data_IF_779479129808
#
_entry.id   IF_779479129808
#
_cell.length_a   1.000
_cell.length_b   1.000
_cell.length_c   1.000
_cell.angle_alpha   90.00
_cell.angle_beta   90.00
_cell.angle_gamma   90.00
#
_symmetry.space_group_name_H-M   'P 1'
#
loop_
_entity.id
_entity.type
_entity.pdbx_description
1 polymer ?
#
# COMPACT_ATOMS: atom_id res chain seq x y z
N UNK A 1 -32.11 22.00 -26.89
CA UNK A 1 -30.78 22.54 -27.44
C UNK A 1 -29.60 21.76 -27.61
N UNK A 2 -29.49 21.03 -29.11
CA UNK A 2 -28.09 20.30 -28.83
C UNK A 2 -27.23 21.24 -28.61
N UNK A 3 -26.22 21.34 -28.05
CA UNK A 3 -25.09 22.27 -27.60
C UNK A 3 -24.00 22.43 -28.87
N UNK A 4 -23.93 23.04 -29.12
CA UNK A 4 -22.59 23.43 -30.56
C UNK A 4 -21.37 22.52 -30.12
N UNK A 5 -20.84 21.38 -30.41
CA UNK A 5 -19.96 20.75 -30.25
C UNK A 5 -19.29 21.60 -31.12
N UNK A 6 -18.06 21.66 -29.64
CA UNK A 6 -16.72 22.39 -30.02
C UNK A 6 -16.11 21.49 -31.01
N UNK A 7 -14.74 22.29 -31.85
CA UNK A 7 -14.12 20.95 -32.30
C UNK A 7 -13.15 20.70 -31.33
N UNK A 8 -12.41 20.12 -31.76
CA UNK A 8 -11.07 19.77 -30.33
C UNK A 8 -10.32 20.92 -30.35
N UNK A 9 -9.06 21.57 -31.53
CA UNK A 9 -8.87 22.74 -31.45
C UNK A 9 -9.54 23.97 -30.93
N UNK A 10 -10.58 24.40 -30.87
CA UNK A 10 -11.64 25.33 -30.96
C UNK A 10 -11.31 25.31 -28.47
N UNK A 11 -11.90 23.91 -28.44
CA UNK A 11 -12.02 23.12 -27.38
C UNK A 11 -10.99 23.63 -26.32
N UNK A 12 -9.60 23.18 -26.79
CA UNK A 12 -8.61 23.31 -26.30
C UNK A 12 -7.70 24.79 -26.13
N UNK A 13 -8.08 25.78 -27.33
CA UNK A 13 -8.28 27.01 -27.44
C UNK A 13 -9.03 27.96 -26.04
N UNK A 14 -10.09 27.52 -25.86
CA UNK A 14 -10.98 28.23 -24.98
C UNK A 14 -10.02 27.43 -23.19
N UNK A 15 -9.83 26.58 -23.16
CA UNK A 15 -9.61 26.28 -22.02
C UNK A 15 -7.97 26.95 -21.89
N UNK A 16 -6.89 27.08 -22.88
CA UNK A 16 -5.78 27.47 -22.95
C UNK A 16 -6.26 29.15 -22.89
N UNK A 17 -7.29 29.67 -22.75
CA UNK A 17 -7.68 31.31 -22.56
C UNK A 17 -7.53 30.92 -20.94
N UNK A 18 -8.11 30.16 -20.50
CA UNK A 18 -8.75 30.03 -18.61
C UNK A 18 -10.24 31.38 -18.63
N UNK A 19 -11.05 30.93 -19.69
CA UNK A 19 -12.20 31.68 -19.07
C UNK A 19 -13.20 30.59 -18.51
N UNK A 20 -14.21 30.70 -18.08
CA UNK A 20 -15.08 30.47 -17.62
C UNK A 20 -15.91 29.29 -18.62
N UNK A 21 -15.62 27.87 -17.95
CA UNK A 21 -16.00 27.26 -19.17
C UNK A 21 -17.56 26.87 -18.66
N UNK A 22 -18.45 26.58 -19.46
CA UNK A 22 -20.02 25.74 -19.22
C UNK A 22 -19.67 24.41 -18.18
N UNK A 23 -20.12 24.39 -17.15
CA UNK A 23 -20.53 23.21 -17.00
C UNK A 23 -21.58 21.83 -17.91
N UNK A 24 -20.43 20.89 -17.85
CA UNK A 24 -20.51 19.86 -18.64
C UNK A 24 -19.90 20.22 -20.68
N UNK A 25 -19.26 20.91 -20.74
CA UNK A 25 -18.67 20.93 -22.17
C UNK A 25 -17.36 20.20 -22.54
N UNK A 26 -16.74 19.11 -21.66
CA UNK A 26 -16.15 18.48 -21.41
C UNK A 26 -16.64 16.80 -21.55
N UNK A 27 -18.15 17.04 -21.22
CA UNK A 27 -18.56 15.36 -21.40
C UNK A 27 -18.22 14.75 -22.59
N UNK A 28 -18.11 13.69 -22.95
CA UNK A 28 -17.93 12.72 -24.00
C UNK A 28 -17.00 13.61 -25.16
N UNK A 29 -16.02 14.96 -24.47
CA UNK A 29 -15.28 15.78 -25.37
C UNK A 29 -13.94 14.38 -26.02
N UNK A 30 -13.67 14.22 -27.28
CA UNK A 30 -12.87 14.02 -27.52
C UNK A 30 -11.67 14.80 -27.77
N UNK A 31 -10.38 14.47 -26.81
CA UNK A 31 -8.91 15.20 -26.39
C UNK A 31 -7.56 14.63 -26.87
N UNK A 32 -8.18 13.24 -27.39
CA UNK A 32 -6.90 12.41 -27.74
C UNK A 32 -6.01 12.74 -28.52
N UNK A 33 -4.94 12.69 -27.97
CA UNK A 33 -3.33 12.97 -28.62
C UNK A 33 -3.45 14.78 -28.47
N UNK A 34 -4.49 15.48 -27.80
CA UNK A 34 -4.22 16.94 -27.97
C UNK A 34 -2.82 16.74 -26.56
N UNK A 35 -2.28 17.89 -26.83
CA UNK A 35 -1.14 18.82 -25.94
C UNK A 35 -2.14 20.03 -24.86
N UNK A 36 -2.42 19.29 -23.80
CA UNK A 36 -3.28 19.49 -22.86
C UNK A 36 -1.90 20.26 -21.60
N UNK A 37 -0.96 20.04 -21.57
CA UNK A 37 0.12 19.96 -20.91
C UNK A 37 -0.07 21.41 -19.71
N UNK A 38 0.26 21.32 -18.63
CA UNK A 38 -0.04 22.34 -17.65
C UNK A 38 -1.54 23.26 -17.55
N UNK A 39 -2.47 22.87 -18.25
CA UNK A 39 -3.60 22.98 -18.16
C UNK A 39 -4.52 23.06 -16.57
N UNK A 40 -5.39 23.97 -16.23
CA UNK A 40 -5.91 24.11 -14.94
C UNK A 40 -7.55 23.22 -15.17
N UNK A 41 -8.08 22.57 -14.87
CA UNK A 41 -9.24 22.16 -14.95
C UNK A 41 -10.10 22.00 -13.05
N UNK A 42 -10.88 23.58 -13.31
CA UNK A 42 -11.94 23.44 -11.71
C UNK A 42 -13.09 23.29 -11.85
N UNK A 43 -13.65 22.17 -11.41
CA UNK A 43 -15.12 21.66 -10.67
C UNK A 43 -15.61 21.41 -12.12
N UNK A 44 -14.95 20.50 -13.22
CA UNK A 44 -15.21 20.58 -14.40
C UNK A 44 -15.98 18.68 -14.16
N UNK A 45 -16.93 18.78 -15.03
CA UNK A 45 -17.48 17.25 -15.76
C UNK A 45 -16.78 16.47 -16.83
N UNK A 46 -16.25 15.52 -16.65
CA UNK A 46 -15.49 15.06 -17.79
C UNK A 46 -15.54 13.60 -17.96
N UNK A 47 -17.18 13.01 -17.54
CA UNK A 47 -17.76 12.17 -17.70
C UNK A 47 -17.60 11.61 -19.71
N UNK A 48 -17.14 10.26 -19.55
CA UNK A 48 -16.97 10.14 -20.79
C UNK A 48 -15.87 10.48 -21.57
N UNK A 49 -15.26 11.62 -21.45
CA UNK A 49 -14.11 12.24 -21.89
C UNK A 49 -13.18 11.21 -22.45
N UNK A 50 -12.39 11.34 -23.76
CA UNK A 50 -11.29 10.87 -23.80
C UNK A 50 -9.99 11.61 -24.49
N UNK A 51 -9.15 11.01 -23.77
CA UNK A 51 -7.43 11.56 -23.30
C UNK A 51 -6.42 10.73 -23.65
N UNK A 52 -7.43 9.66 -24.54
CA UNK A 52 -6.07 8.38 -25.09
C UNK A 52 -4.71 9.27 -25.73
N UNK A 53 -3.38 9.16 -25.31
CA UNK A 53 -2.49 9.35 -25.86
C UNK A 53 -2.24 10.74 -25.45
N UNK A 54 -3.17 11.51 -25.06
CA UNK A 54 -3.06 13.22 -24.79
C UNK A 54 -2.03 13.41 -23.86
N UNK A 55 -0.83 14.84 -24.17
CA UNK A 55 -0.09 15.36 -23.20
C UNK A 55 -1.06 16.08 -22.66
N UNK A 56 -0.60 15.92 -20.70
CA UNK A 56 -1.25 16.14 -19.78
C UNK A 56 0.15 16.49 -18.96
N UNK A 57 1.23 16.85 -18.73
CA UNK A 57 2.15 17.00 -18.12
C UNK A 57 2.27 18.30 -17.37
N UNK A 58 2.14 18.17 -16.06
CA UNK A 58 1.72 19.18 -15.25
C UNK A 58 0.81 19.83 -15.34
N UNK A 59 -0.47 18.85 -16.01
CA UNK A 59 -2.14 19.30 -15.79
C UNK A 59 -2.87 19.25 -14.45
N UNK A 60 -3.89 20.29 -13.82
CA UNK A 60 -3.94 19.94 -12.55
C UNK A 60 -6.09 20.09 -12.73
N UNK A 61 -6.31 19.31 -11.70
CA UNK A 61 -8.08 18.95 -11.35
C UNK A 61 -7.78 19.30 -10.00
N UNK A 62 -8.97 20.10 -10.10
CA UNK A 62 -9.56 20.66 -8.67
C UNK A 62 -10.96 20.15 -8.59
N UNK A 63 -11.37 18.99 -7.81
CA UNK A 63 -12.81 19.05 -7.51
C UNK A 63 -13.34 18.69 -8.71
N UNK A 64 -12.79 18.16 -10.01
CA UNK A 64 -13.28 17.80 -11.14
C UNK A 64 -14.05 16.18 -10.87
N UNK A 65 -14.93 15.25 -11.66
CA UNK A 65 -15.82 14.41 -12.13
C UNK A 65 -15.35 13.94 -13.16
N UNK A 66 -14.98 12.58 -13.25
CA UNK A 66 -14.23 11.65 -13.73
C UNK A 66 -15.30 10.36 -14.10
N UNK A 67 -16.28 10.02 -15.36
CA UNK A 67 -17.16 8.61 -14.99
C UNK A 67 -17.15 8.21 -16.41
N UNK A 68 -16.24 7.02 -16.32
CA UNK A 68 -15.78 6.23 -17.74
C UNK A 68 -14.74 7.12 -18.50
N UNK A 69 -13.87 7.58 -17.91
CA UNK A 69 -12.99 8.48 -18.58
C UNK A 69 -12.15 7.87 -19.34
N UNK A 70 -10.88 7.68 -20.51
CA UNK A 70 -9.88 7.66 -20.84
C UNK A 70 -9.24 8.41 -21.05
N UNK A 71 -8.28 7.40 -20.51
CA UNK A 71 -6.81 8.06 -20.41
C UNK A 71 -5.60 6.88 -20.85
N UNK A 72 -5.87 5.87 -21.48
CA UNK A 72 -4.87 5.02 -21.95
C UNK A 72 -3.99 5.71 -22.83
N UNK A 73 -2.71 5.25 -22.40
CA UNK A 73 -1.43 5.73 -22.70
C UNK A 73 -0.96 7.03 -23.05
N UNK A 74 -2.30 8.01 -21.88
CA UNK A 74 -1.46 9.63 -21.91
C UNK A 74 -0.38 9.54 -20.74
N UNK A 75 0.03 10.75 -21.44
CA UNK A 75 1.20 10.85 -20.09
C UNK A 75 0.73 12.51 -19.41
N UNK A 76 0.42 11.83 -17.99
CA UNK A 76 0.17 12.75 -16.77
C UNK A 76 1.01 13.19 -16.13
N UNK A 77 2.34 12.80 -16.13
CA UNK A 77 3.95 13.14 -15.54
C UNK A 77 3.61 14.58 -14.85
N UNK A 78 4.19 14.65 -13.48
CA UNK A 78 3.57 15.76 -12.39
C UNK A 78 2.34 16.22 -12.45
N UNK A 79 1.25 15.48 -12.53
CA UNK A 79 -0.11 16.34 -12.46
C UNK A 79 -0.62 16.63 -11.18
N UNK A 80 -1.72 17.24 -11.05
CA UNK A 80 -2.18 16.64 -9.89
C UNK A 80 -3.94 16.50 -9.96
N UNK A 81 -4.06 15.70 -8.76
CA UNK A 81 -5.80 15.46 -8.70
C UNK A 81 -6.03 15.75 -7.19
N UNK A 82 -6.60 16.89 -6.77
CA UNK A 82 -7.75 17.69 -5.69
C UNK A 82 -8.80 17.41 -5.62
N UNK A 83 -9.26 16.93 -4.75
CA UNK A 83 -10.61 16.76 -4.42
C UNK A 83 -11.93 15.79 -5.56
N UNK A 84 -11.07 15.30 -6.38
CA UNK A 84 -11.59 14.85 -7.69
C UNK A 84 -12.40 13.36 -7.42
N UNK A 85 -13.75 13.29 -8.30
CA UNK A 85 -14.17 11.83 -8.05
C UNK A 85 -13.87 10.78 -9.49
N UNK A 86 -12.88 9.84 -9.66
CA UNK A 86 -13.15 8.73 -10.52
C UNK A 86 -13.68 7.32 -10.60
N UNK A 87 -14.54 7.72 -11.31
CA UNK A 87 -15.33 5.99 -11.60
C UNK A 87 -15.04 5.61 -12.67
N UNK A 88 -14.81 4.37 -12.66
CA UNK A 88 -14.60 3.80 -13.65
C UNK A 88 -13.69 4.21 -15.07
N UNK A 89 -12.44 4.88 -14.60
CA UNK A 89 -11.33 5.51 -15.43
C UNK A 89 -10.95 4.32 -15.85
N UNK A 90 -10.10 4.81 -17.20
CA UNK A 90 -9.23 3.90 -17.67
C UNK A 90 -7.58 4.82 -18.02
N UNK A 91 -6.97 4.20 -17.27
CA UNK A 91 -5.44 4.30 -17.12
C UNK A 91 -4.64 3.26 -17.50
N UNK A 92 -4.92 2.53 -18.37
CA UNK A 92 -3.71 1.58 -18.78
C UNK A 92 -2.90 1.91 -19.98
N UNK A 93 -2.33 1.82 -19.63
CA UNK A 93 -0.39 2.19 -19.88
C UNK A 93 -0.05 3.77 -19.98
N UNK A 94 -0.80 4.32 -19.25
CA UNK A 94 -0.73 5.70 -18.75
C UNK A 94 0.68 6.14 -17.76
N UNK A 95 1.29 7.18 -17.84
CA UNK A 95 2.46 7.51 -17.33
C UNK A 95 1.64 8.80 -16.04
N UNK A 96 1.95 8.15 -15.11
CA UNK A 96 1.94 8.85 -13.92
C UNK A 96 2.47 9.13 -13.00
N UNK A 97 3.69 9.16 -13.52
CA UNK A 97 5.09 9.62 -12.70
C UNK A 97 5.18 10.96 -12.62
N UNK A 98 5.33 10.93 -10.46
CA UNK A 98 5.45 12.08 -9.87
C UNK A 98 4.08 12.61 -9.82
N UNK A 99 3.14 11.87 -10.05
CA UNK A 99 1.61 12.77 -9.89
C UNK A 99 0.99 12.95 -8.79
N UNK A 100 0.60 14.26 -7.94
CA UNK A 100 0.30 14.49 -6.78
C UNK A 100 -1.64 13.87 -6.37
N UNK A 101 -1.81 13.38 -5.80
CA UNK A 101 -3.16 13.16 -5.58
C UNK A 101 -3.54 13.38 -3.81
N UNK A 102 -4.46 14.55 -4.05
CA UNK A 102 -4.87 14.44 -2.58
C UNK A 102 -6.36 14.39 -2.19
N UNK A 103 -7.09 13.86 -1.47
CA UNK A 103 -8.42 13.46 -1.27
C UNK A 103 -9.56 13.47 -2.23
N UNK A 104 -8.72 12.40 -3.37
CA UNK A 104 -9.33 11.90 -4.40
C UNK A 104 -9.76 10.58 -4.39
N UNK A 105 -11.04 10.37 -4.78
CA UNK A 105 -11.51 8.98 -4.61
C UNK A 105 -12.03 7.95 -6.16
N UNK A 106 -11.42 6.83 -6.13
CA UNK A 106 -10.79 6.14 -7.25
C UNK A 106 -11.42 4.86 -7.13
N UNK A 107 -12.53 4.66 -7.74
CA UNK A 107 -13.72 3.19 -7.83
C UNK A 107 -13.68 2.87 -8.81
N UNK A 108 -13.28 1.48 -9.29
CA UNK A 108 -13.36 0.67 -9.91
C UNK A 108 -12.53 0.82 -11.58
N UNK A 109 -11.40 1.91 -10.95
CA UNK A 109 -10.48 1.93 -12.12
C UNK A 109 -9.27 1.17 -12.36
N UNK A 110 -9.07 1.13 -13.95
CA UNK A 110 -7.98 0.21 -14.74
C UNK A 110 -6.83 0.67 -14.65
N UNK A 111 -5.80 0.47 -13.94
CA UNK A 111 -4.65 0.97 -14.07
C UNK A 111 -3.22 -0.40 -14.13
N UNK A 112 -3.99 -1.56 -15.67
CA UNK A 112 -3.07 -1.91 -15.64
C UNK A 112 -1.55 -1.31 -16.77
N UNK A 113 -0.96 -1.83 -16.52
CA UNK A 113 0.34 -1.00 -16.74
C UNK A 113 0.62 0.19 -17.10
N UNK A 114 -0.18 0.65 -15.63
CA UNK A 114 0.43 2.54 -15.74
C UNK A 114 1.74 2.34 -14.68
N UNK A 115 2.26 3.67 -15.12
CA UNK A 115 3.54 3.79 -14.25
C UNK A 115 2.68 5.09 -13.08
N UNK A 116 3.09 4.44 -11.85
CA UNK A 116 2.96 5.30 -10.95
C UNK A 116 3.91 5.51 -9.98
N UNK A 117 5.32 5.47 -10.59
CA UNK A 117 6.46 5.73 -9.92
C UNK A 117 6.56 6.97 -9.19
N UNK A 118 7.00 7.39 -8.48
CA UNK A 118 6.95 8.37 -7.20
C UNK A 118 5.46 9.03 -7.19
N UNK A 119 4.78 8.14 -7.08
CA UNK A 119 3.17 8.72 -6.91
C UNK A 119 3.15 9.06 -5.79
N UNK A 120 2.56 10.06 -5.26
CA UNK A 120 2.50 10.68 -3.67
C UNK A 120 0.46 10.63 -3.26
N UNK A 121 0.06 10.37 -2.64
CA UNK A 121 -1.33 9.82 -2.30
C UNK A 121 -1.56 10.45 -1.05
N UNK A 122 -2.54 11.14 -0.48
CA UNK A 122 -2.37 11.55 0.72
C UNK A 122 -4.26 11.62 0.77
N UNK A 123 -4.70 11.34 1.96
CA UNK A 123 -6.29 11.45 2.06
C UNK A 123 -6.67 10.24 0.91
N UNK A 124 -6.35 9.55 0.10
CA UNK A 124 -6.95 9.22 -0.84
C UNK A 124 -7.73 7.58 -1.21
N UNK A 125 -9.16 7.81 -1.80
CA UNK A 125 -9.42 6.22 -1.48
C UNK A 125 -9.20 5.48 -2.65
N UNK A 126 -8.88 4.34 -2.82
CA UNK A 126 -8.87 3.18 -4.32
C UNK A 126 -9.59 1.91 -3.47
N UNK A 127 -10.80 1.90 -4.56
CA UNK A 127 -11.39 0.91 -4.16
C UNK A 127 -11.84 0.56 -5.81
N UNK A 128 -11.86 -1.17 -5.37
CA UNK A 128 -12.06 -2.16 -6.76
C UNK A 128 -11.28 -1.80 -7.74
N UNK A 129 -10.23 -1.22 -7.50
CA UNK A 129 -9.47 -0.66 -8.66
C UNK A 129 -8.56 -2.11 -9.58
N UNK A 130 -7.99 -2.11 -10.15
CA UNK A 130 -7.29 -2.89 -11.23
C UNK A 130 -5.58 -2.82 -10.70
N UNK A 131 -4.96 -2.87 -10.06
CA UNK A 131 -3.52 -2.38 -10.10
C UNK A 131 -2.34 -3.67 -10.05
N UNK A 132 -2.93 -4.45 -10.09
CA UNK A 132 -1.51 -5.60 -9.65
C UNK A 132 -0.15 -5.41 -10.53
N UNK A 133 -0.79 -5.24 -12.29
CA UNK A 133 0.20 -5.16 -12.84
C UNK A 133 0.93 -3.79 -13.07
N UNK A 134 0.47 -2.36 -12.06
CA UNK A 134 1.05 -1.17 -12.05
C UNK A 134 2.20 -1.13 -11.70
N UNK A 135 3.27 -0.26 -11.83
CA UNK A 135 4.40 -0.05 -11.67
C UNK A 135 4.86 0.82 -10.36
N UNK A 136 4.57 0.48 -9.19
CA UNK A 136 4.62 1.42 -8.11
C UNK A 136 5.94 1.11 -7.59
N UNK A 137 6.95 2.35 -7.75
CA UNK A 137 8.19 2.27 -7.31
C UNK A 137 8.39 3.54 -6.70
N UNK A 138 8.91 3.44 -5.29
CA UNK A 138 9.50 4.70 -4.57
C UNK A 138 8.14 5.57 -4.39
N UNK A 139 6.77 5.31 -4.56
CA UNK A 139 5.34 5.66 -4.04
C UNK A 139 5.18 6.13 -2.77
N UNK A 140 4.43 7.27 -2.37
CA UNK A 140 4.14 7.08 -1.04
C UNK A 140 2.52 7.69 -0.95
N UNK A 141 1.93 6.48 -0.20
CA UNK A 141 0.47 6.79 0.11
C UNK A 141 0.22 6.63 1.62
N UNK A 142 -0.09 8.00 2.22
CA UNK A 142 -0.20 8.47 3.47
C UNK A 142 -1.37 8.26 3.55
N UNK A 143 -2.23 7.94 5.03
CA UNK A 143 -3.39 8.03 5.23
C UNK A 143 -4.32 7.33 3.90
N UNK A 144 -4.30 6.75 3.09
CA UNK A 144 -5.38 6.41 1.87
C UNK A 144 -5.74 4.69 2.54
N UNK A 145 -6.85 5.21 1.66
CA UNK A 145 -7.58 3.82 1.88
C UNK A 145 -7.25 2.60 0.48
N UNK A 146 -7.21 1.57 1.05
CA UNK A 146 -7.28 0.48 -0.07
C UNK A 146 -8.16 -0.40 -0.13
N UNK A 147 -9.08 -0.44 -0.88
CA UNK A 147 -10.64 -1.66 -0.47
C UNK A 147 -10.98 -2.31 -1.31
N UNK A 148 -10.89 -3.74 -1.43
CA UNK A 148 -11.59 -4.79 -1.94
C UNK A 148 -10.23 -4.61 -3.61
N UNK A 149 -8.97 -4.06 -3.10
CA UNK A 149 -7.69 -4.90 -4.05
C UNK A 149 -7.15 -6.12 -3.82
N UNK A 150 -7.04 -6.84 -5.67
CA UNK A 150 -6.22 -8.21 -5.88
C UNK A 150 -4.95 -7.59 -6.14
N UNK A 151 -4.19 -7.64 -5.33
CA UNK A 151 -2.71 -6.85 -5.71
C UNK A 151 -1.63 -8.54 -5.43
N UNK A 152 -2.06 -9.35 -6.34
CA UNK A 152 -1.27 -10.81 -6.32
C UNK A 152 -0.24 -10.86 -7.19
N UNK A 153 0.75 -10.98 -7.13
CA UNK A 153 1.89 -11.05 -7.90
C UNK A 153 2.25 -9.72 -8.36
N UNK A 154 2.05 -8.41 -7.16
CA UNK A 154 3.14 -7.19 -7.90
C UNK A 154 4.04 -7.03 -7.21
N UNK A 155 4.76 -6.24 -8.08
CA UNK A 155 6.04 -5.82 -7.75
C UNK A 155 6.18 -4.75 -7.06
N UNK A 156 6.26 -4.15 -5.91
CA UNK A 156 6.54 -2.86 -5.41
C UNK A 156 7.61 -2.97 -4.94
N UNK A 157 8.62 -1.56 -5.05
CA UNK A 157 10.04 -1.54 -4.76
C UNK A 157 9.44 0.37 -3.90
N UNK A 158 10.05 0.65 -2.46
CA UNK A 158 10.11 1.72 -1.48
C UNK A 158 8.96 2.08 -1.65
N UNK A 159 7.72 1.14 -1.63
CA UNK A 159 6.32 1.96 -1.54
C UNK A 159 6.09 1.75 0.64
N UNK A 160 5.74 2.97 0.36
CA UNK A 160 5.24 3.64 1.84
C UNK A 160 3.87 3.54 1.92
N UNK A 161 3.65 3.18 2.77
CA UNK A 161 2.19 3.03 3.26
C UNK A 161 1.82 3.62 4.67
N UNK A 162 2.32 4.82 4.89
CA UNK A 162 1.81 5.27 6.93
C UNK A 162 0.99 5.93 7.19
N UNK A 163 0.21 5.06 8.15
CA UNK A 163 -1.28 4.98 8.63
C UNK A 163 -2.70 5.16 7.42
N UNK A 164 -1.88 4.34 6.47
CA UNK A 164 -3.44 3.93 5.86
C UNK A 164 -4.11 2.70 5.81
N UNK A 165 -5.34 1.96 5.46
CA UNK A 165 -5.97 0.78 5.65
C UNK A 165 -6.05 0.10 4.33
N UNK A 166 -5.83 -0.94 4.77
CA UNK A 166 -5.74 -2.60 3.87
C UNK A 166 -7.41 -3.30 3.50
N UNK A 167 -8.49 -2.99 3.23
CA UNK A 167 -9.37 -3.79 3.54
C UNK A 167 -9.88 -5.23 2.24
N UNK A 168 -9.78 -5.61 2.96
CA UNK A 168 -10.00 -6.86 1.89
C UNK A 168 -8.88 -7.00 0.75
N UNK A 169 -8.04 -6.72 0.75
CA UNK A 169 -6.72 -6.48 0.04
C UNK A 169 -6.23 -7.84 -0.34
N UNK A 170 -5.50 -8.17 -0.97
CA UNK A 170 -4.80 -9.72 -1.26
C UNK A 170 -3.47 -9.14 -2.08
N UNK A 171 -2.41 -9.99 -1.69
CA UNK A 171 -0.51 -9.68 -2.17
C UNK A 171 -0.02 -10.92 -2.15
N UNK A 172 -0.91 -11.96 -2.29
CA UNK A 172 -0.36 -13.19 -2.51
C UNK A 172 0.61 -13.99 -3.70
N UNK A 173 1.91 -13.87 -2.84
CA UNK A 173 3.23 -14.67 -4.01
C UNK A 173 3.45 -12.63 -4.52
N UNK A 174 3.01 -11.38 -4.01
CA UNK A 174 3.84 -10.19 -4.06
C UNK A 174 5.73 -10.26 -3.64
N UNK A 175 5.66 -8.83 -4.53
CA UNK A 175 7.18 -8.70 -4.54
C UNK A 175 7.26 -7.94 -3.64
N UNK A 176 7.74 -7.17 -2.31
CA UNK A 176 7.55 -6.53 -1.81
C UNK A 176 9.31 -5.54 -0.99
N UNK A 177 9.87 -5.06 -2.12
CA UNK A 177 11.63 -4.75 -1.80
C UNK A 177 11.18 -3.29 -0.91
N UNK A 178 12.26 -3.21 -0.27
CA UNK A 178 12.37 -2.47 1.18
C UNK A 178 10.55 -1.05 1.42
N UNK A 179 9.76 -2.08 1.09
CA UNK A 179 8.34 -1.58 1.52
C UNK A 179 8.32 -1.36 3.11
N UNK A 180 7.48 0.24 3.45
CA UNK A 180 7.02 0.17 4.68
C UNK A 180 5.75 0.17 5.11
N UNK A 181 4.67 -0.34 5.36
CA UNK A 181 3.16 -0.18 5.93
C UNK A 181 3.06 -0.13 7.58
N UNK A 182 3.91 0.97 7.68
CA UNK A 182 4.29 1.60 9.43
C UNK A 182 2.50 2.22 9.67
N UNK A 183 2.16 1.48 10.93
CA UNK A 183 1.04 1.85 11.29
C UNK A 183 -0.30 1.72 10.62
N UNK A 184 -0.57 0.78 9.55
CA UNK A 184 -1.68 0.20 8.83
C UNK A 184 -2.71 -0.20 9.54
N UNK A 185 -3.84 -0.39 9.19
CA UNK A 185 -5.03 -0.81 9.59
C UNK A 185 -4.87 -1.79 8.47
N UNK A 186 -5.17 -3.26 8.51
CA UNK A 186 -4.55 -4.16 7.30
C UNK A 186 -5.42 -5.77 7.87
N UNK A 187 -6.79 -5.52 8.76
CA UNK A 187 -6.86 -6.69 9.18
C UNK A 187 -7.19 -8.03 7.61
N UNK A 188 -6.80 -9.54 8.36
CA UNK A 188 -7.34 -10.30 7.19
C UNK A 188 -6.31 -10.17 5.99
N UNK A 189 -5.15 -9.48 5.96
CA UNK A 189 -4.01 -9.20 5.04
C UNK A 189 -3.49 -10.35 4.60
N UNK A 190 -3.34 -10.70 3.18
CA UNK A 190 -3.26 -12.27 2.43
C UNK A 190 -2.10 -11.38 1.99
N UNK A 191 -0.75 -12.31 2.91
CA UNK A 191 0.60 -12.26 1.96
C UNK A 191 1.15 -13.66 1.86
N UNK A 192 0.19 -14.46 1.80
CA UNK A 192 0.72 -15.82 1.33
C UNK A 192 1.82 -15.79 0.35
N UNK A 193 3.04 -16.63 0.28
CA UNK A 193 4.24 -16.64 -0.26
C UNK A 193 5.14 -15.54 -0.93
N UNK A 194 4.19 -14.15 0.02
CA UNK A 194 5.03 -13.39 -0.64
C UNK A 194 6.67 -12.96 -0.53
N UNK A 195 7.68 -12.60 -1.27
CA UNK A 195 8.77 -12.17 -1.21
C UNK A 195 9.10 -10.69 -0.49
N UNK A 196 9.64 -10.70 0.78
CA UNK A 196 9.00 -8.89 1.39
C UNK A 196 10.09 -9.08 2.61
N UNK A 197 11.52 -9.35 2.74
CA UNK A 197 12.42 -9.18 3.19
C UNK A 197 12.57 -7.88 4.10
N UNK A 198 12.61 -7.46 5.19
CA UNK A 198 12.64 -6.69 5.27
C UNK A 198 11.60 -5.86 5.72
N UNK A 199 10.50 -5.83 5.02
CA UNK A 199 9.58 -5.53 4.91
C UNK A 199 8.70 -4.82 6.66
N UNK A 200 8.88 -3.59 7.03
CA UNK A 200 8.31 -2.59 7.65
C UNK A 200 6.89 -2.71 8.08
N UNK A 201 6.34 -3.33 9.35
CA UNK A 201 4.96 -3.34 9.60
C UNK A 201 4.85 -2.67 10.74
N UNK A 202 6.03 -1.73 11.62
CA UNK A 202 5.75 -1.24 12.92
C UNK A 202 4.47 -0.64 13.14
N UNK A 203 3.95 -1.22 14.79
CA UNK A 203 2.42 -0.59 15.24
C UNK A 203 1.40 -0.59 13.83
N UNK A 204 1.39 -2.04 13.32
CA UNK A 204 0.73 -2.31 12.13
C UNK A 204 -0.51 -3.08 13.23
N UNK A 205 -2.23 -2.89 12.26
CA UNK A 205 -2.86 -3.74 13.13
C UNK A 205 -2.99 -4.97 12.05
N UNK A 206 -2.80 -6.03 12.56
CA UNK A 206 -2.76 -7.14 11.39
C UNK A 206 -3.38 -8.82 11.71
N UNK A 207 -4.35 -7.92 12.79
CA UNK A 207 -5.62 -9.33 13.28
C UNK A 207 -5.88 -9.98 11.93
N UNK A 208 -6.19 -11.23 12.41
CA UNK A 208 -5.94 -12.31 11.45
C UNK A 208 -5.35 -12.31 10.12
N UNK A 209 -4.35 -11.54 9.78
CA UNK A 209 -3.39 -11.75 8.43
C UNK A 209 -2.83 -12.97 8.28
N UNK A 210 -2.48 -13.23 6.41
CA UNK A 210 -1.99 -14.73 6.47
C UNK A 210 -0.70 -13.99 5.47
N UNK A 211 0.29 -15.16 6.37
CA UNK A 211 1.83 -14.62 5.95
C UNK A 211 2.19 -16.25 5.73
N UNK A 212 1.41 -17.22 5.46
CA UNK A 212 2.14 -18.60 5.20
C UNK A 212 2.96 -18.59 4.34
N UNK A 213 4.09 -19.22 4.55
CA UNK A 213 5.01 -19.38 3.68
C UNK A 213 5.25 -18.40 2.90
N UNK A 214 5.28 -16.66 3.66
CA UNK A 214 6.20 -15.72 2.83
C UNK A 214 7.88 -15.50 3.60
N UNK A 215 8.91 -14.93 2.63
CA UNK A 215 9.44 -15.09 3.22
C UNK A 215 9.86 -12.83 3.81
N UNK A 216 10.20 -13.04 5.00
CA UNK A 216 9.80 -12.03 5.68
C UNK A 216 11.29 -11.81 6.78
N UNK A 217 12.29 -12.34 6.00
CA UNK A 217 13.61 -12.04 6.72
C UNK A 217 13.89 -11.00 7.08
N UNK A 218 14.41 -10.14 8.02
CA UNK A 218 14.61 -9.42 8.96
C UNK A 218 13.57 -8.27 8.73
N UNK A 219 11.96 -8.84 8.81
CA UNK A 219 11.06 -7.91 8.31
C UNK A 219 11.05 -7.25 10.05
N UNK A 220 10.24 -6.32 10.24
CA UNK A 220 9.67 -5.40 11.39
C UNK A 220 8.45 -5.82 11.45
N UNK A 221 7.85 -6.27 12.75
CA UNK A 221 6.64 -6.35 13.58
C UNK A 221 6.67 -5.85 14.82
N UNK A 222 7.64 -4.74 15.17
CA UNK A 222 7.72 -3.99 16.20
C UNK A 222 6.07 -3.29 16.63
N UNK A 223 6.05 -3.88 17.77
CA UNK A 223 4.64 -3.63 18.33
C UNK A 223 3.38 -3.61 17.42
N UNK A 224 3.44 -4.51 16.80
CA UNK A 224 2.56 -4.49 16.26
C UNK A 224 1.37 -5.24 16.56
N UNK A 225 0.40 -5.32 16.27
CA UNK A 225 -0.97 -6.40 17.11
C UNK A 225 -1.12 -7.78 15.37
N UNK A 226 -1.18 -8.76 16.21
CA UNK A 226 -0.85 -9.84 15.44
C UNK A 226 -2.08 -10.90 15.94
N UNK A 227 -3.59 -10.70 16.30
CA UNK A 227 -4.53 -11.45 16.66
C UNK A 227 -4.83 -12.62 15.88
N UNK A 228 -4.58 -14.02 16.46
CA UNK A 228 -4.54 -14.82 15.06
C UNK A 228 -4.34 -15.12 13.64
N UNK A 229 -3.28 -14.20 13.70
CA UNK A 229 -2.02 -13.79 12.32
C UNK A 229 -1.53 -15.25 12.27
N UNK A 230 -1.39 -16.03 11.00
CA UNK A 230 -0.62 -17.23 10.44
C UNK A 230 0.34 -16.82 9.50
N UNK A 231 1.04 -17.65 9.81
CA UNK A 231 2.84 -17.37 9.66
C UNK A 231 3.60 -18.80 9.64
N UNK A 232 2.42 -19.85 9.39
CA UNK A 232 2.81 -21.25 8.95
C UNK A 232 4.29 -21.45 7.83
N UNK A 233 5.32 -21.96 8.35
CA UNK A 233 6.10 -22.07 7.32
C UNK A 233 6.60 -20.69 6.94
N UNK A 234 6.65 -19.55 7.49
CA UNK A 234 7.09 -18.43 6.74
C UNK A 234 8.98 -18.55 7.39
N UNK A 235 9.38 -17.71 5.96
CA UNK A 235 10.67 -17.09 6.47
C UNK A 235 10.91 -15.87 7.52
N UNK A 236 11.42 -16.42 8.64
CA UNK A 236 11.87 -14.95 9.66
C UNK A 236 12.72 -14.89 10.12
N UNK A 237 13.97 -15.08 9.67
CA UNK A 237 15.20 -15.01 9.99
C UNK A 237 15.93 -13.40 10.90
N UNK A 238 16.04 -13.54 11.56
CA UNK A 238 16.32 -12.08 11.82
C UNK A 238 15.40 -11.25 12.08
N UNK A 239 13.71 -11.64 11.97
CA UNK A 239 12.44 -10.56 12.25
C UNK A 239 12.72 -10.29 13.59
N UNK A 240 11.53 -9.04 13.80
CA UNK A 240 11.80 -8.50 15.09
C UNK A 240 10.15 -8.34 15.02
N UNK A 241 10.13 -8.55 16.32
CA UNK A 241 8.78 -8.77 17.39
C UNK A 241 8.39 -7.68 18.49
N UNK A 242 9.89 -7.32 18.91
CA UNK A 242 9.40 -6.16 19.92
C UNK A 242 8.48 -5.30 20.40
N UNK A 243 8.00 -6.18 21.50
CA UNK A 243 6.77 -5.86 22.02
C UNK A 243 5.53 -5.93 21.16
N UNK A 244 5.53 -6.68 20.45
CA UNK A 244 4.49 -6.91 19.74
C UNK A 244 3.17 -7.70 20.44
N UNK A 245 2.44 -7.65 20.13
CA UNK A 245 1.04 -8.54 20.89
C UNK A 245 0.02 -9.49 19.96
N UNK A 246 -0.11 -10.65 20.27
CA UNK A 246 -1.26 -11.48 19.84
C UNK A 246 -1.76 -12.27 20.40
N UNK A 247 -3.02 -12.95 20.59
CA UNK A 247 -4.17 -13.51 20.30
C UNK A 247 -4.18 -15.19 19.72
N UNK A 248 -3.39 -15.95 20.00
CA UNK A 248 -3.25 -17.25 18.93
C UNK A 248 -2.89 -16.96 17.68
N UNK A 249 -1.30 -16.44 17.64
CA UNK A 249 -0.63 -16.68 16.57
C UNK A 249 -0.35 -18.35 16.28
N UNK A 250 0.15 -18.44 14.84
CA UNK A 250 0.44 -19.63 14.57
C UNK A 250 1.83 -19.25 13.86
N UNK A 251 3.23 -19.77 14.25
CA UNK A 251 4.11 -19.87 13.64
C UNK A 251 4.50 -21.33 13.55
N UNK A 252 3.73 -22.64 12.92
CA UNK A 252 4.10 -23.61 13.13
C UNK A 252 5.06 -23.77 11.60
N UNK A 253 5.90 -24.56 11.89
CA UNK A 253 6.94 -24.45 11.13
C UNK A 253 7.63 -23.96 10.53
N UNK A 254 7.64 -22.80 11.15
CA UNK A 254 8.14 -21.62 10.55
C UNK A 254 9.95 -21.46 10.80
N UNK A 255 10.89 -20.45 10.14
CA UNK A 255 11.86 -20.79 10.53
C UNK A 255 12.31 -19.13 11.05
N UNK A 256 12.69 -19.36 12.84
CA UNK A 256 12.42 -18.20 13.25
C UNK A 256 14.03 -17.60 13.75
N UNK A 257 15.38 -18.63 12.59
CA UNK A 257 16.44 -18.33 13.08
C UNK A 257 16.89 -16.41 13.50
N UNK A 258 17.78 -16.41 15.18
CA UNK A 258 17.91 -15.06 15.13
C UNK A 258 17.02 -13.63 15.69
N UNK A 259 15.75 -14.31 15.39
CA UNK A 259 14.46 -13.45 15.61
C UNK A 259 14.81 -12.71 16.95
N UNK A 260 14.48 -11.58 16.97
CA UNK A 260 14.27 -10.59 18.30
C UNK A 260 11.89 -10.99 18.70
N UNK A 261 12.10 -11.63 19.77
CA UNK A 261 10.82 -11.75 20.18
C UNK A 261 10.97 -11.08 21.78
N UNK A 262 11.73 -10.06 21.52
CA UNK A 262 12.04 -9.00 23.02
C UNK A 262 10.34 -8.65 23.50
N UNK A 263 10.02 -8.70 25.03
CA UNK A 263 8.67 -8.21 25.01
C UNK A 263 7.50 -8.78 24.35
N UNK A 264 8.07 -9.54 23.62
CA UNK A 264 6.35 -10.40 22.92
C UNK A 264 5.78 -10.64 23.80
N UNK A 265 4.43 -10.36 23.84
CA UNK A 265 3.07 -10.75 24.91
C UNK A 265 2.03 -11.64 23.84
N UNK A 266 2.05 -12.72 23.86
CA UNK A 266 1.36 -13.57 23.05
C UNK A 266 1.06 -14.86 24.05
N UNK A 267 -0.26 -14.81 23.89
CA UNK A 267 -1.36 -16.06 24.65
C UNK A 267 -1.36 -16.85 23.54
N UNK A 268 -1.33 -18.68 24.27
CA UNK A 268 -2.09 -19.20 22.96
C UNK A 268 -0.95 -19.58 21.57
N UNK A 269 0.35 -18.98 21.51
CA UNK A 269 1.09 -18.82 20.16
C UNK A 269 1.24 -20.64 20.00
N UNK A 270 1.13 -20.71 19.00
CA UNK A 270 1.94 -22.26 18.21
C UNK A 270 2.98 -21.96 17.56
N UNK A 271 4.28 -22.51 18.35
CA UNK A 271 5.64 -22.58 17.63
C UNK A 271 5.85 -23.97 17.31
N UNK A 272 4.90 -24.81 17.05
CA UNK A 272 4.97 -26.34 16.87
C UNK A 272 5.86 -26.73 15.59
N UNK A 273 7.31 -27.15 15.58
CA UNK A 273 8.05 -27.52 14.64
C UNK A 273 8.76 -26.06 14.14
N UNK A 274 8.36 -25.05 14.73
CA UNK A 274 9.45 -23.85 14.70
C UNK A 274 10.97 -23.83 14.79
N UNK A 275 11.81 -23.10 13.83
CA UNK A 275 13.70 -23.22 14.37
C UNK A 275 13.71 -22.20 14.74
N UNK A 276 13.49 -21.72 16.21
CA UNK A 276 14.20 -20.50 16.66
C UNK A 276 15.86 -20.24 17.25
N UNK A 277 16.29 -21.39 16.63
CA UNK A 277 18.08 -21.13 16.87
C UNK A 277 18.39 -19.87 17.10
N UNK A 278 19.22 -19.52 18.19
CA UNK A 278 19.59 -18.31 18.38
C UNK A 278 18.86 -16.84 18.76
N UNK A 279 17.21 -17.59 18.58
CA UNK A 279 16.47 -16.26 18.89
C UNK A 279 16.54 -15.93 20.45
N UNK A 280 16.14 -14.56 20.12
CA UNK A 280 15.93 -13.59 21.95
C UNK A 280 14.44 -13.47 22.40
N UNK A 281 14.56 -14.25 23.37
CA UNK A 281 12.80 -13.97 24.13
C UNK A 281 13.42 -13.09 25.44
N UNK A 282 13.95 -12.05 25.64
CA UNK A 282 13.62 -11.38 26.42
C UNK A 282 12.33 -10.76 26.99
N UNK A 283 12.25 -10.97 28.24
CA UNK A 283 11.01 -10.37 28.61
C UNK A 283 10.04 -10.72 28.21
N UNK A 284 9.77 -12.10 27.08
CA UNK A 284 8.77 -12.38 26.56
C UNK A 284 7.59 -12.80 27.42
N UNK A 285 6.45 -12.61 27.34
CA UNK A 285 5.18 -13.44 27.83
C UNK A 285 4.30 -14.17 26.78
N UNK A 286 5.00 -15.54 27.20
CA UNK A 286 4.28 -16.43 26.01
C UNK A 286 3.11 -17.86 26.63
N UNK A 287 2.11 -17.40 27.44
CA UNK A 287 1.70 -18.11 28.55
C UNK A 287 0.50 -19.60 27.21
N UNK A 288 0.58 -20.53 28.05
CA UNK A 288 -0.32 -22.11 27.01
C UNK A 288 0.37 -21.91 25.77
N UNK A 289 1.26 -21.10 25.43
CA UNK A 289 2.40 -21.31 24.05
C UNK A 289 2.64 -23.00 23.68
N UNK A 290 2.49 -23.21 22.77
CA UNK A 290 2.50 -24.87 22.39
C UNK A 290 4.05 -24.60 21.78
N UNK A 291 4.86 -25.36 22.14
CA UNK A 291 6.48 -26.19 21.60
C UNK A 291 6.33 -27.38 20.83
N UNK A 292 5.95 -28.05 20.48
CA UNK A 292 5.92 -29.55 20.00
C UNK A 292 7.04 -29.58 18.87
N UNK A 293 7.76 -30.11 19.19
CA UNK A 293 9.05 -30.39 17.98
C UNK A 293 9.96 -29.19 17.48
N UNK A 294 9.46 -27.84 18.25
CA UNK A 294 10.16 -26.92 18.04
C UNK A 294 11.81 -27.12 18.69
N UNK A 295 12.66 -25.78 17.41
CA UNK A 295 13.47 -26.19 17.63
C UNK A 295 14.46 -25.07 18.47
N UNK A 296 15.34 -24.83 19.92
CA UNK A 296 15.34 -24.29 20.74
C UNK A 296 16.66 -24.02 21.14
N UNK A 297 17.63 -24.49 19.91
CA UNK A 297 19.35 -24.27 20.46
C UNK A 297 19.40 -22.84 20.27
N UNK A 298 20.71 -23.02 21.57
CA UNK A 298 20.82 -21.21 21.77
C UNK A 298 19.64 -20.10 22.08
N UNK A 299 18.60 -20.16 22.24
CA UNK A 299 17.65 -19.41 22.86
C UNK A 299 17.90 -18.59 24.10
N UNK A 300 18.11 -17.07 24.03
CA UNK A 300 17.93 -16.40 25.01
C UNK A 300 16.66 -16.00 25.43
N UNK A 301 16.49 -16.94 26.82
CA UNK A 301 15.48 -16.61 27.59
C UNK A 301 15.42 -14.82 28.46
N UNK A 302 16.92 -14.86 28.91
CA UNK A 302 16.88 -13.96 29.80
C UNK A 302 17.97 -13.04 29.19
N UNK A 303 18.10 -12.02 29.21
CA UNK A 303 19.23 -11.14 28.72
C UNK A 303 19.79 -10.36 30.12
N UNK A 304 20.72 -10.47 30.78
CA UNK A 304 20.94 -9.53 31.99
C UNK A 304 20.99 -8.66 31.12
N UNK A 305 22.33 -8.07 30.77
CA UNK A 305 22.69 -6.64 30.19
C UNK A 305 21.43 -5.64 29.29
N UNK A 306 20.48 -6.01 28.71
CA UNK A 306 19.79 -5.63 28.30
C UNK A 306 18.42 -5.34 29.83
N UNK A 307 18.11 -5.83 30.49
CA UNK A 307 18.01 -5.91 31.76
C UNK A 307 18.64 -4.70 32.73
N UNK A 308 19.39 -4.50 32.63
CA UNK A 308 20.19 -3.79 33.09
C UNK A 308 20.37 -2.56 32.06
N UNK A 309 19.74 -2.26 31.33
CA UNK A 309 19.97 -1.30 30.70
C UNK A 309 18.56 -0.46 30.38
N UNK A 310 17.37 -1.46 30.49
CA UNK A 310 15.95 -1.12 30.81
C UNK A 310 15.79 -0.18 32.15
N UNK A 311 16.42 -0.98 33.37
CA UNK A 311 16.63 -0.24 34.72
C UNK A 311 17.21 0.69 34.86
N UNK A 312 17.98 1.41 33.82
CA UNK A 312 18.99 2.29 33.88
C UNK A 312 18.30 3.75 34.10
N UNK A 313 18.27 4.44 35.20
CA UNK A 313 17.99 5.85 35.11
C UNK A 313 18.94 6.43 35.54
N UNK A 314 18.65 8.26 34.08
CA UNK A 314 19.62 8.94 34.08
C UNK A 314 19.74 9.59 35.77
N UNK A 315 20.79 9.90 36.16
CA UNK A 315 21.22 10.45 37.82
C UNK A 315 20.73 11.97 37.07
N UNK A 316 19.69 12.52 38.16
CA UNK A 316 19.30 13.53 38.19
C UNK A 316 19.80 14.56 38.53
#
# INVERSE_FOLDING_TARGET
MAGERFNTEELIEILRRGGPLEAGLLIEADLGQADLSGLRFDRMDLSGARFEGAKLEGASWNECRFMGTRFDGAVLSSGQFTGCVLKDVSMRGASLDHVWMQNTQWEGADFHDTNLTRLAALDTVFRQCAMATAILAEAWLSQCTLQNLQLDGACWDKVLLPDSTLEQCTMVEATLSQCAFNRVLAPGLDLRNAQAPGLSLHRAMLDEACFDGAVLDAAIFDMARLDHAKLRGASLRNARFYGATSLGIDFTDSTMHYADLSHFQAVNADFSKANLTGALLHAAELPSALWRDAVLDNVRRDDAELRQAELWQPAV
#
